data_IF_763304859104
#
_entry.id   IF_763304859104
#
_cell.length_a   1.000
_cell.length_b   1.000
_cell.length_c   1.000
_cell.angle_alpha   90.00
_cell.angle_beta   90.00
_cell.angle_gamma   90.00
#
_symmetry.space_group_name_H-M   'P 1'
#
loop_
_entity.id
_entity.type
_entity.pdbx_description
1 polymer ?
#
# COMPACT_ATOMS: atom_id res chain seq x y z
N UNK A 1 32.75 4.29 9.35
CA UNK A 1 31.74 2.70 8.88
C UNK A 1 31.38 2.29 10.08
N UNK A 2 29.92 1.66 10.42
CA UNK A 2 29.63 1.05 11.38
C UNK A 2 29.98 -0.49 11.65
N UNK A 3 30.48 -1.43 12.33
CA UNK A 3 30.96 -2.56 12.21
C UNK A 3 29.71 -3.41 11.85
N UNK A 4 28.31 -3.02 13.17
CA UNK A 4 27.12 -3.68 12.72
C UNK A 4 26.28 -3.99 11.65
N UNK A 5 26.52 -2.49 10.68
CA UNK A 5 26.16 -2.53 9.18
C UNK A 5 26.64 -3.02 8.13
N UNK A 6 27.81 -3.07 8.46
CA UNK A 6 28.69 -4.29 7.26
C UNK A 6 28.58 -5.82 8.05
N UNK A 7 28.17 -6.40 8.56
CA UNK A 7 27.55 -7.83 9.21
C UNK A 7 26.16 -8.28 8.50
N UNK A 8 25.67 -6.69 9.02
CA UNK A 8 23.91 -7.15 8.27
C UNK A 8 23.61 -7.47 6.84
N UNK A 9 24.83 -6.13 6.00
CA UNK A 9 24.52 -6.46 4.49
C UNK A 9 25.33 -7.88 4.32
N UNK A 10 26.53 -8.23 4.83
CA UNK A 10 27.21 -9.40 4.49
C UNK A 10 26.37 -11.03 4.76
N UNK A 11 25.40 -10.25 5.98
CA UNK A 11 23.89 -11.78 6.08
C UNK A 11 23.08 -11.76 5.38
N UNK A 12 23.00 -10.48 4.56
CA UNK A 12 21.21 -10.20 3.42
C UNK A 12 22.10 -10.66 2.54
N UNK A 13 23.58 -10.81 1.96
CA UNK A 13 23.79 -11.35 0.73
C UNK A 13 24.28 -12.98 0.73
N UNK A 14 23.85 -13.28 1.66
CA UNK A 14 24.41 -14.68 2.31
C UNK A 14 23.24 -15.55 1.53
N UNK A 15 23.40 -17.20 1.71
CA UNK A 15 22.53 -18.23 1.23
C UNK A 15 20.95 -18.04 2.33
N UNK A 16 21.20 -17.57 3.49
CA UNK A 16 20.43 -17.35 4.69
C UNK A 16 19.45 -16.43 4.72
N UNK A 17 19.98 -14.65 3.98
CA UNK A 17 19.58 -13.96 3.41
C UNK A 17 18.68 -14.39 2.28
N UNK A 18 19.14 -15.14 1.33
CA UNK A 18 18.45 -15.67 0.09
C UNK A 18 16.84 -15.98 0.42
N UNK A 19 17.34 -17.29 1.88
CA UNK A 19 15.85 -17.91 1.68
C UNK A 19 14.98 -17.34 2.43
N UNK A 20 15.52 -15.80 3.23
CA UNK A 20 14.62 -14.91 4.27
C UNK A 20 13.88 -14.09 2.85
N UNK A 21 15.07 -13.50 2.01
CA UNK A 21 14.02 -13.01 0.87
C UNK A 21 13.01 -13.64 0.12
N UNK A 22 12.98 -15.12 -0.22
CA UNK A 22 12.40 -15.25 -0.63
C UNK A 22 10.96 -16.12 -0.29
N UNK A 23 11.15 -16.01 1.04
CA UNK A 23 9.76 -16.40 1.87
C UNK A 23 8.84 -15.03 2.35
N UNK A 24 9.81 -13.94 2.39
CA UNK A 24 9.07 -12.48 2.59
C UNK A 24 8.53 -12.18 0.85
N UNK A 25 9.20 -12.54 -0.12
CA UNK A 25 8.42 -12.40 -1.27
C UNK A 25 7.13 -12.67 -1.41
N UNK A 26 7.16 -13.64 -0.82
CA UNK A 26 6.24 -14.79 -1.15
C UNK A 26 4.72 -13.88 -0.42
N UNK A 27 5.21 -13.44 0.51
CA UNK A 27 4.12 -12.88 1.88
C UNK A 27 3.70 -11.55 0.95
N UNK A 28 4.65 -10.47 0.72
CA UNK A 28 4.39 -9.02 -0.13
C UNK A 28 3.55 -9.53 -1.32
N UNK A 29 3.81 -10.89 -2.48
CA UNK A 29 3.34 -11.03 -3.14
C UNK A 29 2.02 -11.44 -2.86
N UNK A 30 1.20 -11.94 -2.08
CA UNK A 30 0.03 -12.93 -1.83
C UNK A 30 -0.47 -11.39 -1.04
N UNK A 31 -0.11 -10.22 -0.62
CA UNK A 31 -0.57 -9.34 0.43
C UNK A 31 -0.97 -8.10 -0.89
N UNK A 32 0.14 -7.65 -2.45
CA UNK A 32 -0.17 -7.22 -3.52
C UNK A 32 -1.08 -7.53 -4.55
N UNK A 33 -1.63 -9.37 -3.89
CA UNK A 33 -2.66 -9.70 -5.00
C UNK A 33 -4.24 -9.78 -3.83
N UNK A 34 -3.69 -9.88 -2.77
CA UNK A 34 -5.32 -9.52 -2.36
C UNK A 34 -5.45 -7.75 -1.92
N UNK A 35 -4.75 -6.99 -1.80
CA UNK A 35 -5.21 -5.55 -2.12
C UNK A 35 -5.43 -4.39 -3.35
N UNK A 36 -4.86 -5.41 -4.17
CA UNK A 36 -5.68 -5.49 -5.42
C UNK A 36 -6.64 -5.71 -5.91
N UNK A 37 -6.94 -6.50 -5.46
CA UNK A 37 -8.72 -7.73 -5.45
C UNK A 37 -9.62 -6.79 -4.50
N UNK A 38 -9.07 -6.56 -3.59
CA UNK A 38 -9.93 -6.01 -2.84
C UNK A 38 -10.56 -4.70 -3.05
N UNK A 39 -9.39 -3.76 -3.37
CA UNK A 39 -9.59 -2.00 -4.06
C UNK A 39 -10.71 -2.36 -5.28
N UNK A 40 -10.22 -3.12 -6.08
CA UNK A 40 -11.39 -3.59 -6.99
C UNK A 40 -12.39 -3.84 -7.13
N UNK A 41 -12.92 -5.15 -5.76
CA UNK A 41 -13.70 -5.39 -5.72
C UNK A 41 -14.95 -3.90 -4.74
N UNK A 42 -13.91 -3.33 -3.82
CA UNK A 42 -14.73 -2.49 -2.94
C UNK A 42 -14.32 -1.24 -2.91
N UNK A 43 -13.46 -0.64 -3.52
CA UNK A 43 -13.79 0.78 -3.84
C UNK A 43 -14.05 1.40 -5.57
N UNK A 44 -15.45 1.36 -5.04
CA UNK A 44 -15.83 2.03 -6.49
C UNK A 44 -14.75 3.55 -7.34
N UNK A 45 -14.85 3.76 -8.37
CA UNK A 45 -13.92 4.99 -9.00
C UNK A 45 -12.50 4.86 -8.20
N UNK A 46 -11.92 4.14 -7.22
CA UNK A 46 -10.57 3.83 -7.27
C UNK A 46 -9.99 3.00 -8.76
N UNK A 47 -9.01 3.64 -8.80
CA UNK A 47 -8.23 2.43 -10.27
C UNK A 47 -6.87 1.86 -9.53
N UNK A 48 -6.46 0.53 -9.80
CA UNK A 48 -5.42 0.21 -9.40
C UNK A 48 -4.45 -0.86 -10.08
N UNK A 49 -3.36 -0.41 -10.67
CA UNK A 49 -2.78 -1.87 -11.56
C UNK A 49 -2.16 -2.63 -10.53
N UNK A 50 -1.85 -3.78 -11.42
CA UNK A 50 -1.18 -5.17 -10.63
C UNK A 50 0.42 -4.33 -10.96
N UNK A 51 1.36 -4.31 -9.74
CA UNK A 51 2.22 -3.59 -10.17
C UNK A 51 3.55 -5.25 -10.43
N UNK A 52 4.38 -4.76 -11.35
CA UNK A 52 5.64 -5.87 -11.84
C UNK A 52 6.35 -6.04 -10.75
N UNK A 53 6.76 -4.88 -10.25
CA UNK A 53 7.80 -5.16 -9.05
C UNK A 53 6.89 -3.92 -7.61
N UNK A 54 7.64 -4.41 -6.58
CA UNK A 54 7.73 -3.09 -5.10
C UNK A 54 6.40 -3.66 -4.29
N UNK A 55 6.80 -3.63 -3.18
CA UNK A 55 5.52 -3.61 -2.31
C UNK A 55 4.53 -2.10 -2.03
N UNK A 56 4.89 -1.43 -3.10
CA UNK A 56 3.75 -0.10 -3.21
C UNK A 56 3.07 0.11 -3.81
N UNK A 57 1.79 0.30 -3.81
CA UNK A 57 0.67 0.38 -4.87
C UNK A 57 0.36 2.13 -5.28
N UNK A 58 -0.15 1.83 -6.28
CA UNK A 58 -0.74 3.36 -6.67
C UNK A 58 -2.14 3.69 -7.02
N UNK A 59 -2.96 3.95 -5.92
CA UNK A 59 -4.28 4.14 -6.16
C UNK A 59 -4.45 5.37 -6.99
N UNK A 60 -5.41 5.48 -8.14
CA UNK A 60 -5.60 6.55 -8.82
C UNK A 60 -7.26 6.67 -8.69
N UNK A 61 -7.38 7.83 -7.41
CA UNK A 61 -8.53 8.21 -6.50
C UNK A 61 -9.37 9.36 -7.60
N UNK A 62 -9.26 9.49 -8.73
CA UNK A 62 -9.81 10.58 -9.24
C UNK A 62 -11.19 10.64 -9.81
N UNK A 63 -11.48 9.06 -9.99
CA UNK A 63 -12.91 8.96 -10.00
C UNK A 63 -13.62 8.98 -8.68
N UNK A 64 -13.16 8.35 -7.24
CA UNK A 64 -13.73 8.62 -6.31
C UNK A 64 -13.87 10.02 -5.88
N UNK A 65 -12.97 10.71 -6.06
CA UNK A 65 -13.18 12.37 -5.59
C UNK A 65 -13.89 13.22 -6.38
N UNK A 66 -13.75 12.99 -7.50
CA UNK A 66 -14.85 13.65 -8.67
C UNK A 66 -16.25 13.37 -7.93
N UNK A 67 -16.83 12.25 -8.04
CA UNK A 67 -18.37 11.75 -8.04
C UNK A 67 -18.43 11.93 -5.99
N UNK A 68 -17.78 12.05 -5.26
CA UNK A 68 -17.77 12.60 -4.03
C UNK A 68 -17.84 14.27 -3.70
N UNK A 69 -17.17 14.86 -4.98
CA UNK A 69 -17.08 16.10 -4.51
C UNK A 69 -16.05 16.65 -3.67
N UNK A 70 -14.95 16.09 -3.24
CA UNK A 70 -13.73 15.88 -2.62
C UNK A 70 -12.37 16.03 -3.32
N UNK A 71 -11.61 16.62 -2.47
CA UNK A 71 -10.50 17.07 -2.89
C UNK A 71 -9.25 15.66 -2.60
N UNK A 72 -8.15 15.87 -3.28
CA UNK A 72 -6.98 14.24 -2.67
C UNK A 72 -6.61 14.61 -1.26
N UNK A 73 -6.50 16.31 -0.61
CA UNK A 73 -5.76 16.32 0.70
C UNK A 73 -7.14 15.89 1.60
N UNK A 74 -8.43 15.94 1.70
CA UNK A 74 -9.56 15.76 2.35
C UNK A 74 -9.51 14.16 2.52
N UNK A 75 -9.63 13.41 1.50
CA UNK A 75 -9.07 11.88 1.53
C UNK A 75 -8.34 11.51 2.18
N UNK A 76 -6.57 11.96 1.91
CA UNK A 76 -5.86 11.87 2.65
C UNK A 76 -5.99 11.98 4.07
N UNK A 77 -6.74 12.90 5.00
CA UNK A 77 -7.17 13.09 6.05
C UNK A 77 -7.81 12.05 6.80
N UNK A 78 -9.00 11.78 6.12
CA UNK A 78 -9.99 10.92 6.01
C UNK A 78 -9.53 9.69 6.26
N UNK A 79 -8.47 8.85 5.64
CA UNK A 79 -7.48 7.82 6.03
C UNK A 79 -6.97 7.90 7.09
N UNK A 80 -6.07 8.88 7.49
CA UNK A 80 -5.63 9.11 8.64
C UNK A 80 -6.09 9.03 9.78
N UNK A 81 -7.67 9.48 9.73
CA UNK A 81 -8.32 9.78 11.35
C UNK A 81 -8.98 8.34 11.69
N UNK A 82 -8.96 7.26 10.18
CA UNK A 82 -9.30 6.00 10.74
C UNK A 82 -7.92 5.29 10.87
N UNK A 83 -6.75 5.97 11.10
CA UNK A 83 -5.69 5.18 11.69
C UNK A 83 -5.15 4.62 10.72
N UNK A 84 -5.26 4.80 9.08
CA UNK A 84 -4.09 4.36 8.25
C UNK A 84 -3.50 5.42 7.19
N UNK A 85 -2.12 5.24 7.75
CA UNK A 85 -1.04 5.82 7.33
C UNK A 85 -0.72 5.37 5.69
N UNK A 86 -1.18 6.54 5.14
CA UNK A 86 -0.88 6.21 3.27
C UNK A 86 -0.41 7.65 2.57
N UNK A 87 0.58 7.70 1.53
CA UNK A 87 1.10 8.82 1.30
C UNK A 87 0.72 9.52 -0.24
N UNK A 88 0.80 10.78 0.11
CA UNK A 88 0.32 11.38 -1.18
C UNK A 88 1.11 11.40 -2.42
N UNK A 89 0.06 10.96 -3.56
CA UNK A 89 0.62 10.36 -4.22
C UNK A 89 1.06 11.40 -5.55
N UNK A 90 0.63 12.68 -5.36
CA UNK A 90 1.19 13.62 -6.24
C UNK A 90 3.32 14.11 -6.48
N UNK A 91 3.58 14.00 -5.05
CA UNK A 91 5.04 13.86 -4.51
C UNK A 91 5.43 12.77 -6.04
N UNK A 92 4.63 11.77 -6.71
CA UNK A 92 5.33 10.68 -7.25
C UNK A 92 4.64 11.25 -8.75
N UNK A 93 3.83 12.06 -9.05
CA UNK A 93 3.38 12.52 -10.39
C UNK A 93 2.30 11.99 -10.51
N UNK A 94 1.34 11.76 -9.59
CA UNK A 94 0.24 11.14 -10.22
C UNK A 94 -0.99 12.28 -9.58
N UNK A 95 -1.79 13.11 -10.32
CA UNK A 95 -2.37 14.07 -9.61
C UNK A 95 -3.36 14.30 -8.51
N UNK A 96 -4.21 13.23 -8.53
CA UNK A 96 -5.29 12.83 -7.79
C UNK A 96 -4.86 11.09 -6.96
N UNK A 97 -4.05 11.16 -6.84
CA UNK A 97 -3.21 9.31 -6.28
C UNK A 97 -2.79 9.49 -5.37
N UNK A 98 -2.86 8.21 -4.17
CA UNK A 98 -2.38 7.63 -2.86
C UNK A 98 -1.11 6.76 -3.29
N UNK A 99 -0.03 6.98 -2.69
CA UNK A 99 1.02 5.94 -2.54
C UNK A 99 0.60 4.82 -1.57
N UNK A 100 0.43 3.37 -1.38
CA UNK A 100 0.35 2.68 -0.38
C UNK A 100 1.16 1.49 -0.39
N UNK A 101 1.76 1.57 1.09
CA UNK A 101 2.85 0.56 1.53
C UNK A 101 1.72 -0.87 1.71
N UNK A 102 2.30 -2.16 0.84
CA UNK A 102 1.77 -3.20 1.57
C UNK A 102 2.74 -4.50 2.30
N UNK A 103 4.06 -3.81 2.50
CA UNK A 103 4.51 -4.16 3.22
C UNK A 103 4.57 -4.58 4.60
N UNK A 104 3.61 -4.84 4.85
CA UNK A 104 2.66 -5.30 6.60
C UNK A 104 2.17 -6.81 6.90
N UNK A 105 2.36 -7.21 7.81
CA UNK A 105 1.51 -8.50 8.34
C UNK A 105 0.06 -8.34 7.40
N UNK A 106 -0.14 -9.53 6.98
CA UNK A 106 -1.69 -9.90 6.67
C UNK A 106 -2.82 -9.93 7.31
N UNK A 107 -2.75 -9.61 8.49
CA UNK A 107 -3.89 -9.18 9.74
C UNK A 107 -4.11 -7.75 10.11
N UNK A 108 -3.07 -7.14 9.84
CA UNK A 108 -2.77 -5.57 9.68
C UNK A 108 -3.54 -4.60 8.66
N UNK A 109 -3.04 -5.22 7.11
CA UNK A 109 -3.58 -4.75 6.17
C UNK A 109 -4.97 -5.50 5.50
N UNK A 110 -5.54 -6.01 6.23
CA UNK A 110 -6.85 -6.46 6.86
C UNK A 110 -7.98 -5.53 6.84
N UNK A 111 -7.51 -5.54 8.24
CA UNK A 111 -7.51 -4.56 9.38
C UNK A 111 -7.75 -2.98 8.65
N UNK A 112 -6.61 -2.45 8.25
CA UNK A 112 -6.08 -0.98 7.45
C UNK A 112 -7.32 -1.21 6.31
N UNK A 113 -7.73 -2.23 5.84
CA UNK A 113 -8.82 -2.03 4.70
C UNK A 113 -10.41 -2.22 5.03
N UNK A 114 -10.93 -3.18 6.01
CA UNK A 114 -11.71 -3.17 6.53
C UNK A 114 -12.25 -1.33 6.97
N UNK A 115 -11.41 -0.93 7.55
CA UNK A 115 -11.57 0.38 7.94
C UNK A 115 -11.94 1.84 7.01
N UNK A 116 -10.84 1.54 5.88
CA UNK A 116 -10.77 2.28 4.87
C UNK A 116 -12.84 1.91 4.10
N UNK A 117 -13.15 0.51 4.31
CA UNK A 117 -14.33 0.02 3.50
C UNK A 117 -15.36 0.83 4.35
N UNK A 118 -15.43 0.91 5.43
CA UNK A 118 -16.30 1.49 6.65
C UNK A 118 -16.49 2.89 6.82
N UNK A 119 -15.25 3.33 6.58
CA UNK A 119 -15.54 5.01 7.04
C UNK A 119 -14.94 5.98 6.12
N UNK A 120 -14.13 5.55 4.66
CA UNK A 120 -13.59 6.13 4.05
C UNK A 120 -13.96 6.02 2.63
N UNK A 121 -14.59 4.86 1.96
CA UNK A 121 -14.51 4.60 0.95
C UNK A 121 -16.23 3.84 0.95
N UNK A 122 -17.15 4.44 1.38
CA UNK A 122 -18.36 4.14 1.85
C UNK A 122 -19.34 4.84 0.47
N UNK A 123 -20.35 4.08 0.35
CA UNK A 123 -21.53 4.14 -1.02
C UNK A 123 -21.94 5.46 -0.65
#
# INVERSE_FOLDING_TARGET
MNVMTMHALIAAYSNQGARWMQELRQVLSDNVHYAVSFIREHFPGVEVAMPQATYLLYLDCTGWCKEHGITLDQLLVQGSDVGVGWQDGRKFGGNCHIRMNVALPRTMLEEAFSRLKQFVFTR
#
